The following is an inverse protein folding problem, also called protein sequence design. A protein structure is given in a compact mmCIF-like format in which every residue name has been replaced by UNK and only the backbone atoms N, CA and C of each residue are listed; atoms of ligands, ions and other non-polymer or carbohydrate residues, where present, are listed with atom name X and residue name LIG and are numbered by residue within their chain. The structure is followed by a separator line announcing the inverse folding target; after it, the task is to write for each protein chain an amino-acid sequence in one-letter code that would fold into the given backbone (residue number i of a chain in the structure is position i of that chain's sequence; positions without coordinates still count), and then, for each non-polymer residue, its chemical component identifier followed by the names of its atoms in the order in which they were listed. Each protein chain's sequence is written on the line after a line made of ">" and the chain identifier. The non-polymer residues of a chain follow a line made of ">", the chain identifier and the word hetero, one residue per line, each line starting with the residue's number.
data_IF_327266965867
#
_entry.id   IF_327266965867
#
_cell.length_a   1.000
_cell.length_b   1.000
_cell.length_c   1.000
_cell.angle_alpha   90.00
_cell.angle_beta   90.00
_cell.angle_gamma   90.00
#
_symmetry.space_group_name_H-M   'P 1'
#
loop_
_entity.id
_entity.type
_entity.pdbx_description
1 polymer ?
#
# COMPACT_ATOMS: atom_id res chain seq x y z
N UNK A 1 27.46 -61.00 7.96
CA UNK A 1 28.32 -59.47 7.46
C UNK A 1 27.86 -59.10 6.19
N UNK A 2 26.85 -58.23 5.72
CA UNK A 2 26.85 -56.94 6.17
C UNK A 2 25.22 -56.61 6.11
N UNK A 3 25.29 -55.71 7.02
CA UNK A 3 23.92 -54.80 7.07
C UNK A 3 24.05 -53.23 6.90
N UNK A 4 22.64 -53.12 5.04
CA UNK A 4 23.19 -52.26 4.34
C UNK A 4 22.26 -51.45 5.32
N UNK A 5 22.33 -50.04 6.01
CA UNK A 5 21.69 -48.93 6.83
C UNK A 5 21.62 -47.71 5.70
N UNK A 6 20.15 -47.59 4.99
CA UNK A 6 19.99 -46.79 4.20
C UNK A 6 19.32 -45.56 4.89
N UNK A 7 19.69 -44.55 4.59
CA UNK A 7 20.11 -43.20 5.30
C UNK A 7 19.22 -42.17 4.54
N UNK A 8 17.64 -41.92 5.12
CA UNK A 8 16.98 -41.24 4.70
C UNK A 8 17.59 -39.93 4.56
N UNK A 9 18.04 -38.85 3.97
CA UNK A 9 18.02 -37.79 4.12
C UNK A 9 16.67 -36.90 3.96
N UNK A 10 15.98 -36.53 4.94
CA UNK A 10 14.67 -35.17 5.14
C UNK A 10 15.55 -34.17 4.55
N UNK A 11 15.22 -34.03 3.19
CA UNK A 11 15.47 -32.98 2.29
C UNK A 11 14.79 -31.69 3.40
N UNK A 12 14.92 -30.86 3.99
CA UNK A 12 13.70 -29.44 4.45
C UNK A 12 13.72 -28.37 3.25
N UNK A 13 12.77 -28.81 2.18
CA UNK A 13 12.35 -27.71 1.51
C UNK A 13 12.13 -26.31 2.26
N UNK A 14 12.61 -25.30 2.21
CA UNK A 14 12.36 -24.05 2.72
C UNK A 14 11.36 -23.58 1.86
N UNK A 15 10.02 -23.48 3.11
CA UNK A 15 9.13 -23.33 3.18
C UNK A 15 8.89 -21.82 2.64
N UNK A 16 8.96 -21.40 1.19
CA UNK A 16 8.97 -20.36 0.50
C UNK A 16 7.41 -19.49 0.83
N UNK A 17 7.20 -18.94 2.08
CA UNK A 17 6.23 -18.08 2.65
C UNK A 17 5.42 -17.34 1.66
N UNK A 18 4.03 -18.14 1.04
CA UNK A 18 3.75 -17.55 0.10
C UNK A 18 2.46 -16.27 0.62
N UNK A 19 2.68 -15.24 -0.57
CA UNK A 19 2.41 -13.80 -0.32
C UNK A 19 0.69 -14.24 0.45
N UNK A 20 0.26 -13.66 1.73
CA UNK A 20 -1.32 -14.10 1.59
C UNK A 20 -2.05 -13.79 0.62
N UNK A 21 -2.84 -14.26 0.44
CA UNK A 21 -4.19 -14.01 -0.79
C UNK A 21 -4.74 -12.46 0.19
N UNK A 22 -5.40 -12.61 0.80
CA UNK A 22 -5.71 -10.49 1.55
C UNK A 22 -4.94 -9.99 1.24
N UNK A 23 -3.00 -9.97 1.28
CA UNK A 23 -2.45 -8.89 0.49
C UNK A 23 -2.10 -9.39 -1.12
N UNK A 24 -2.86 -10.10 -1.44
CA UNK A 24 -2.33 -10.33 -2.91
C UNK A 24 -3.50 -9.25 -3.20
N UNK A 25 -5.00 -9.34 -2.92
CA UNK A 25 -5.90 -8.63 -3.30
C UNK A 25 -5.80 -6.98 -3.13
N UNK A 26 -5.07 -6.97 -1.85
CA UNK A 26 -4.52 -5.56 -1.24
C UNK A 26 -3.43 -4.76 -2.40
N UNK A 27 -2.46 -5.20 -3.01
CA UNK A 27 -1.58 -5.38 -4.02
C UNK A 27 -2.65 -4.58 -5.07
N UNK A 28 -3.52 -5.61 -5.87
CA UNK A 28 -4.43 -4.84 -6.70
C UNK A 28 -5.06 -3.57 -6.42
N UNK A 29 -5.79 -3.54 -5.11
CA UNK A 29 -6.52 -2.48 -4.69
C UNK A 29 -5.00 -1.03 -5.14
N UNK A 30 -4.02 -1.17 -3.96
CA UNK A 30 -3.03 -0.04 -4.60
C UNK A 30 -2.60 -0.04 -5.73
N UNK A 31 -2.65 -0.98 -6.87
CA UNK A 31 -2.30 -0.70 -7.98
C UNK A 31 -4.21 0.53 -8.77
N UNK A 32 -4.74 -0.24 -8.54
CA UNK A 32 -6.13 0.37 -8.47
C UNK A 32 -6.30 1.89 -8.21
N UNK A 33 -5.74 2.41 -6.70
CA UNK A 33 -5.79 3.49 -6.42
C UNK A 33 -5.16 3.97 -7.36
N UNK A 34 -4.13 3.96 -8.07
CA UNK A 34 -2.95 5.07 -8.71
C UNK A 34 -3.80 5.23 -10.26
N UNK A 35 -5.48 4.37 -10.35
CA UNK A 35 -5.82 4.94 -11.32
C UNK A 35 -6.91 5.59 -11.51
N UNK A 36 -7.38 5.67 -10.00
CA UNK A 36 -8.75 6.23 -9.77
C UNK A 36 -8.60 7.58 -8.38
N UNK A 37 -7.39 8.03 -8.27
CA UNK A 37 -6.56 9.45 -7.67
C UNK A 37 -5.99 10.28 -8.72
N UNK A 38 -6.66 11.79 -8.56
CA UNK A 38 -5.84 12.22 -9.37
C UNK A 38 -4.74 13.23 -8.56
N UNK A 39 -3.85 12.91 -8.63
CA UNK A 39 -2.75 14.03 -8.51
C UNK A 39 -2.18 15.90 -9.03
N UNK A 40 -1.81 16.54 -8.12
CA UNK A 40 -2.25 17.93 -8.99
C UNK A 40 -0.41 17.51 -9.57
N UNK A 41 -0.31 18.24 -10.71
CA UNK A 41 1.16 18.27 -11.30
C UNK A 41 2.38 18.50 -10.84
N UNK A 42 2.19 19.17 -9.70
CA UNK A 42 3.68 19.73 -8.66
C UNK A 42 3.82 18.28 -7.88
N UNK A 43 3.17 17.28 -7.88
CA UNK A 43 3.40 15.80 -7.39
C UNK A 43 4.22 14.91 -8.10
N UNK A 44 4.51 15.47 -9.48
CA UNK A 44 5.48 15.01 -10.19
C UNK A 44 6.39 15.49 -10.78
N UNK A 45 7.97 15.20 -10.62
CA UNK A 45 9.52 16.02 -10.61
C UNK A 45 9.20 16.61 -12.04
N UNK A 46 8.42 15.57 -12.60
CA UNK A 46 8.83 16.18 -14.19
C UNK A 46 7.67 15.30 -14.65
N UNK A 47 6.88 15.99 -16.34
CA UNK A 47 5.74 15.56 -16.96
C UNK A 47 5.60 13.54 -17.21
N UNK A 48 6.82 13.28 -17.43
CA UNK A 48 6.98 11.07 -17.14
C UNK A 48 7.27 11.00 -16.23
N UNK A 49 7.72 11.80 -15.08
CA UNK A 49 8.57 10.70 -13.79
C UNK A 49 6.94 9.63 -13.28
N UNK A 50 7.53 8.55 -12.72
CA UNK A 50 7.07 7.49 -11.87
C UNK A 50 6.03 8.00 -11.36
N UNK A 51 5.18 6.96 -11.36
CA UNK A 51 4.17 7.30 -10.08
C UNK A 51 4.37 6.08 -9.27
N UNK A 52 4.96 6.26 -8.37
CA UNK A 52 5.63 5.52 -6.70
C UNK A 52 4.45 5.30 -6.08
N UNK A 53 4.47 4.12 -6.48
CA UNK A 53 3.75 2.94 -4.77
C UNK A 53 4.98 2.55 -3.93
N UNK A 54 4.33 3.30 -2.91
CA UNK A 54 5.54 3.52 -1.63
C UNK A 54 5.17 2.30 -0.72
N UNK A 55 5.63 1.21 -0.05
CA UNK A 55 5.41 0.62 0.76
C UNK A 55 6.60 0.77 2.41
N UNK A 56 5.73 1.70 3.83
CA UNK A 56 6.85 1.80 4.50
C UNK A 56 6.16 1.02 5.79
N UNK A 57 7.69 0.28 6.65
CA UNK A 57 8.05 -0.56 7.21
C UNK A 57 7.95 -1.94 7.03
N UNK A 58 7.58 -2.64 7.25
CA UNK A 58 7.48 -4.57 6.76
C UNK A 58 7.29 -4.73 6.23
N UNK A 59 7.27 -5.13 4.76
CA UNK A 59 6.62 -5.68 3.59
C UNK A 59 5.79 -6.74 3.04
N UNK A 60 4.46 -6.99 3.21
CA UNK A 60 3.13 -7.90 3.21
C UNK A 60 3.13 -8.88 1.90
N UNK A 61 3.65 -7.72 0.60
CA UNK A 61 3.48 -8.34 -0.33
C UNK A 61 4.50 -8.74 -1.05
N UNK A 62 5.58 -8.96 -0.57
CA UNK A 62 6.98 -9.32 -1.45
C UNK A 62 7.19 -9.06 -2.70
N UNK A 63 7.56 -9.70 -3.58
CA UNK A 63 7.74 -9.36 -5.06
C UNK A 63 6.05 -9.43 -5.88
N UNK A 64 5.12 -9.50 -4.95
CA UNK A 64 3.82 -9.85 -5.75
C UNK A 64 2.96 -8.66 -6.25
N UNK A 65 3.63 -7.24 -5.55
CA UNK A 65 2.89 -5.86 -5.39
C UNK A 65 4.05 -5.23 -6.93
N UNK A 66 5.16 -6.06 -7.20
CA UNK A 66 6.20 -5.46 -8.36
C UNK A 66 5.86 -6.27 -9.36
N UNK A 67 5.10 -7.24 -9.32
CA UNK A 67 4.76 -8.06 -10.76
C UNK A 67 3.44 -7.50 -11.28
N UNK A 68 2.78 -7.44 -10.18
CA UNK A 68 1.15 -6.59 -10.40
C UNK A 68 1.51 -5.09 -11.33
N UNK A 69 2.60 -4.13 -10.95
CA UNK A 69 2.26 -3.29 -11.58
C UNK A 69 3.89 -3.40 -12.87
N UNK A 70 4.04 -4.47 -13.08
CA UNK A 70 5.29 -4.45 -14.15
C UNK A 70 4.73 -3.92 -15.45
N UNK A 71 5.31 -3.30 -15.85
CA UNK A 71 5.18 -2.87 -17.17
C UNK A 71 3.88 -1.92 -17.49
N UNK A 72 3.23 -1.39 -16.47
CA UNK A 72 2.25 -1.03 -16.22
C UNK A 72 1.97 0.26 -16.27
N UNK A 73 1.39 1.52 -16.83
CA UNK A 73 1.10 2.90 -16.59
C UNK A 73 0.14 3.51 -16.43
N UNK A 74 0.07 4.49 -15.52
CA UNK A 74 -1.20 5.39 -15.73
C UNK A 74 -0.71 6.83 -15.81
N UNK A 75 -1.73 7.07 -16.98
CA UNK A 75 -1.83 8.72 -17.34
C UNK A 75 -0.68 9.46 -17.82
N UNK A 76 0.15 7.73 -18.42
CA UNK A 76 1.49 7.63 -18.84
C UNK A 76 2.96 7.83 -17.81
N UNK A 77 2.61 8.07 -17.10
CA UNK A 77 3.64 7.65 -15.82
C UNK A 77 3.88 6.54 -16.11
N UNK A 78 4.64 5.91 -15.76
CA UNK A 78 5.02 3.96 -15.22
C UNK A 78 4.99 3.98 -14.05
N UNK A 79 4.70 3.20 -13.47
CA UNK A 79 4.74 2.75 -12.24
C UNK A 79 5.62 1.83 -11.77
N UNK A 80 6.29 2.06 -10.25
CA UNK A 80 7.37 1.96 -9.68
C UNK A 80 6.78 1.44 -8.04
N UNK A 81 7.58 0.35 -7.80
CA UNK A 81 7.46 0.26 -6.36
C UNK A 81 8.90 0.78 -5.45
N UNK A 82 8.68 1.40 -4.37
CA UNK A 82 9.58 1.86 -3.69
C UNK A 82 9.10 1.36 -2.34
N UNK A 83 9.87 0.39 -1.50
CA UNK A 83 10.36 0.11 0.30
C UNK A 83 11.14 0.85 0.94
N UNK A 84 10.34 1.69 2.15
CA UNK A 84 11.10 2.55 3.01
C UNK A 84 11.27 2.29 3.86
N UNK A 85 12.33 2.44 4.86
CA UNK A 85 12.10 1.88 6.36
C UNK A 85 12.12 2.89 7.46
N UNK A 86 11.91 4.21 6.95
CA UNK A 86 11.96 5.45 8.11
C UNK A 86 11.23 6.53 6.55
N UNK A 87 10.16 7.55 7.58
CA UNK A 87 9.41 8.61 6.61
C UNK A 87 9.71 9.35 6.17
N UNK A 88 11.17 9.53 6.94
CA UNK A 88 11.89 10.60 6.30
C UNK A 88 12.78 10.39 4.87
N UNK A 89 12.59 9.58 4.41
CA UNK A 89 13.46 8.69 3.90
C UNK A 89 12.94 9.08 2.30
N UNK A 90 11.43 9.05 2.76
CA UNK A 90 10.29 9.47 1.51
C UNK A 90 10.52 10.89 0.73
N UNK A 91 11.18 11.14 -0.26
CA UNK A 91 11.26 12.33 -0.79
C UNK A 91 10.41 12.36 -1.99
N UNK A 92 9.80 11.77 -3.07
CA UNK A 92 8.84 11.32 -3.54
C UNK A 92 8.02 10.15 -3.71
N UNK A 93 6.55 9.97 -3.09
CA UNK A 93 5.45 8.70 -3.39
C UNK A 93 4.24 9.56 -3.52
N UNK A 94 3.51 8.90 -4.28
CA UNK A 94 2.07 9.08 -4.22
C UNK A 94 1.32 8.31 -4.19
N UNK A 95 1.28 6.92 -4.06
CA UNK A 95 0.41 5.78 -2.98
C UNK A 95 1.40 5.48 -2.12
N UNK A 96 1.04 5.56 -0.93
CA UNK A 96 1.89 4.95 -0.14
C UNK A 96 1.05 4.55 0.99
N UNK A 97 1.41 2.74 1.36
CA UNK A 97 1.06 1.72 2.04
C UNK A 97 1.67 1.92 3.22
N UNK A 98 1.06 2.24 4.11
CA UNK A 98 2.15 2.51 5.82
C UNK A 98 1.65 0.75 6.43
N UNK A 99 2.72 -0.16 6.38
CA UNK A 99 2.28 -1.27 7.15
C UNK A 99 1.98 -1.54 8.57
N UNK A 100 1.10 -2.47 8.88
CA UNK A 100 0.93 -2.53 10.19
C UNK A 100 2.09 -2.49 11.43
N UNK A 101 3.73 -3.13 10.82
CA UNK A 101 4.23 -2.81 11.64
C UNK A 101 4.95 -1.26 12.49
N UNK A 102 4.48 -0.44 11.48
CA UNK A 102 4.34 0.93 12.15
C UNK A 102 3.52 1.85 12.84
N UNK A 103 2.76 0.58 13.75
CA UNK A 103 1.30 1.15 14.28
C UNK A 103 1.30 1.70 15.40
N UNK A 104 2.45 1.26 16.07
CA UNK A 104 2.82 2.15 17.40
C UNK A 104 3.69 3.94 17.07
N UNK A 105 3.93 4.29 16.12
CA UNK A 105 4.30 5.37 15.71
C UNK A 105 3.36 6.10 14.35
N UNK A 106 2.52 5.54 14.39
CA UNK A 106 1.30 5.86 12.92
C UNK A 106 1.28 7.02 12.83
N UNK A 107 0.46 7.43 14.05
CA UNK A 107 0.28 8.88 14.54
C UNK A 107 1.50 10.26 14.20
N UNK A 108 2.60 9.90 14.69
CA UNK A 108 3.74 11.04 14.09
C UNK A 108 4.18 10.57 12.35
N UNK A 109 4.18 9.48 12.08
CA UNK A 109 4.05 9.08 10.56
C UNK A 109 3.05 10.20 9.89
N UNK A 110 1.76 10.17 10.00
CA UNK A 110 0.92 10.38 9.55
C UNK A 110 0.91 12.06 9.48
N UNK A 111 1.14 13.03 10.32
CA UNK A 111 1.29 14.16 10.74
C UNK A 111 2.91 14.74 10.27
N UNK A 112 3.87 14.00 9.68
CA UNK A 112 4.91 14.42 9.16
C UNK A 112 4.55 14.32 7.51
N UNK A 113 3.91 13.27 7.20
CA UNK A 113 2.83 13.40 5.76
C UNK A 113 1.95 14.37 5.49
N UNK A 114 1.33 15.10 6.22
CA UNK A 114 0.59 15.86 6.06
C UNK A 114 1.18 16.81 5.28
N UNK A 115 -0.15 17.34 4.52
CA UNK A 115 -0.13 18.18 3.40
C UNK A 115 0.57 17.84 1.97
N UNK A 116 1.41 17.18 2.28
CA UNK A 116 2.05 16.58 0.93
C UNK A 116 1.29 15.30 -0.08
N UNK A 117 1.38 15.26 -1.45
CA UNK A 117 0.47 15.02 -2.41
C UNK A 117 1.14 13.41 -1.97
N UNK A 118 0.44 12.46 -0.97
CA UNK A 118 0.65 10.95 -0.55
C UNK A 118 -0.76 10.80 -0.49
N UNK A 119 -1.41 9.57 -1.03
CA UNK A 119 -2.23 9.25 -0.85
C UNK A 119 -1.76 7.81 0.39
N UNK A 120 -2.13 8.33 1.67
CA UNK A 120 -1.60 7.27 2.64
C UNK A 120 -3.26 6.11 2.18
N UNK A 121 -2.61 4.74 2.68
CA UNK A 121 -2.96 3.68 2.50
C UNK A 121 -2.47 2.85 3.97
N UNK A 122 -3.20 2.06 4.72
CA UNK A 122 -2.98 0.93 5.99
C UNK A 122 -4.63 0.12 5.93
N UNK A 123 -4.12 -1.03 6.71
CA UNK A 123 -4.68 -1.96 7.04
C UNK A 123 -4.77 -2.05 9.13
N UNK A 124 -4.18 -1.29 9.56
CA UNK A 124 -4.46 -0.83 10.82
C UNK A 124 -5.80 -0.58 11.14
N UNK A 125 -6.34 -0.70 12.04
CA UNK A 125 -7.31 -0.90 12.73
C UNK A 125 -7.59 0.91 13.61
N UNK A 126 -8.45 1.89 12.64
CA UNK A 126 -8.29 3.54 13.43
C UNK A 126 -7.53 3.77 12.44
N UNK A 127 -7.11 3.59 11.01
CA UNK A 127 -6.14 4.26 10.34
C UNK A 127 -7.03 5.06 9.84
N UNK A 128 -7.88 4.91 9.02
CA UNK A 128 -8.70 6.39 8.84
C UNK A 128 -9.15 7.51 9.76
N UNK A 129 -9.35 7.13 10.83
CA UNK A 129 -10.25 8.22 12.17
C UNK A 129 -8.63 8.93 12.58
N UNK A 130 -7.41 8.42 12.56
CA UNK A 130 -6.18 9.00 12.96
C UNK A 130 -5.21 9.47 11.93
N UNK A 131 -6.42 9.98 10.93
CA UNK A 131 -5.76 10.68 9.90
C UNK A 131 -5.32 10.36 8.20
N UNK A 132 -4.95 9.07 8.30
CA UNK A 132 -5.05 8.39 7.05
C UNK A 132 -5.70 8.56 6.45
N UNK A 133 -5.54 8.13 4.78
CA UNK A 133 -6.50 8.44 3.92
C UNK A 133 -7.64 7.03 3.47
N UNK A 134 -7.05 6.10 3.14
CA UNK A 134 -7.74 5.02 2.81
C UNK A 134 -7.28 3.59 3.96
N UNK A 135 -8.02 3.32 4.59
CA UNK A 135 -7.83 2.00 5.28
C UNK A 135 -8.63 0.71 4.72
N UNK A 136 -7.84 -0.32 4.49
CA UNK A 136 -8.47 -1.94 4.20
C UNK A 136 -9.01 -1.94 5.65
N UNK A 137 -10.08 -2.15 5.65
CA UNK A 137 -10.54 -2.83 6.80
C UNK A 137 -11.27 -4.34 6.12
N UNK A 138 -11.10 -5.76 6.98
CA UNK A 138 -11.55 -6.46 6.91
C UNK A 138 -12.71 -7.36 7.42
N UNK A 139 -13.73 -7.41 6.99
CA UNK A 139 -15.38 -7.49 7.48
C UNK A 139 -16.16 -8.67 6.34
N UNK A 140 -16.20 -9.70 7.13
CA UNK A 140 -16.82 -11.04 6.89
C UNK A 140 -16.00 -11.67 5.71
N UNK A 141 -14.23 -11.68 6.31
CA UNK A 141 -13.56 -12.03 4.99
C UNK A 141 -13.69 -11.27 3.58
N UNK A 142 -14.43 -10.34 3.81
CA UNK A 142 -14.24 -9.10 2.27
C UNK A 142 -13.31 -7.94 2.90
N UNK A 143 -12.73 -7.42 1.73
CA UNK A 143 -12.14 -6.16 2.02
C UNK A 143 -13.10 -4.94 1.96
N UNK A 144 -13.02 -4.37 2.88
CA UNK A 144 -13.52 -3.11 2.51
C UNK A 144 -12.62 -2.12 2.93
N UNK A 145 -13.15 -0.26 1.98
CA UNK A 145 -12.25 0.21 1.94
C UNK A 145 -12.51 1.66 3.30
N UNK A 146 -12.33 2.05 3.92
CA UNK A 146 -12.78 3.25 4.84
C UNK A 146 -12.27 4.27 4.62
N UNK A 147 -12.83 5.72 3.83
CA UNK A 147 -12.06 6.81 3.23
C UNK A 147 -12.15 7.67 4.11
N UNK A 148 -11.16 8.60 4.48
CA UNK A 148 -11.17 9.98 5.09
C UNK A 148 -11.20 10.83 3.86
N UNK A 149 -12.22 11.46 3.49
CA UNK A 149 -12.37 12.70 2.73
C UNK A 149 -11.75 14.19 3.12
N UNK A 150 -11.70 14.32 3.88
CA UNK A 150 -11.18 15.35 4.27
C UNK A 150 -9.00 15.31 4.77
N UNK A 151 -9.21 14.24 4.67
CA UNK A 151 -7.26 13.71 4.46
C UNK A 151 -6.94 13.99 3.11
N UNK A 152 -8.00 13.03 2.25
CA UNK A 152 -7.83 13.49 0.97
C UNK A 152 -7.39 14.82 0.18
N UNK A 153 -8.52 15.29 0.75
CA UNK A 153 -8.56 17.11 0.59
C UNK A 153 -7.50 17.67 1.31
N UNK A 154 -6.96 17.61 2.33
CA UNK A 154 -5.79 18.29 3.33
C UNK A 154 -4.32 17.62 1.94
N UNK A 155 -4.22 16.47 1.73
CA UNK A 155 -3.42 16.11 0.56
C UNK A 155 -3.85 16.39 -0.96
N UNK A 156 -4.21 17.42 -0.98
CA UNK A 156 -4.92 17.85 -2.54
C UNK A 156 -5.34 16.75 -3.60
N UNK A 157 -5.52 15.74 -2.96
CA UNK A 157 -5.98 14.78 -4.06
C UNK A 157 -7.29 14.78 -4.28
N UNK A 158 -7.71 14.33 -5.58
CA UNK A 158 -9.12 14.07 -6.36
C UNK A 158 -9.51 12.51 -6.08
N UNK A 159 -10.20 12.24 -5.41
CA UNK A 159 -10.68 10.87 -5.31
C UNK A 159 -11.82 10.47 -6.49
N UNK A 160 -11.76 9.70 -7.14
CA UNK A 160 -12.69 9.20 -7.97
C UNK A 160 -14.12 8.79 -7.69
N UNK A 161 -15.41 9.10 -8.14
CA UNK A 161 -16.62 8.45 -7.52
C UNK A 161 -16.72 6.87 -7.82
N UNK A 162 -15.62 6.53 -8.75
CA UNK A 162 -15.68 4.97 -8.94
C UNK A 162 -15.28 4.48 -7.70
N UNK A 163 -14.29 4.92 -6.32
CA UNK A 163 -13.55 4.22 -5.50
C UNK A 163 -14.40 4.71 -4.34
N UNK A 164 -15.14 5.82 -4.46
CA UNK A 164 -15.88 6.33 -3.42
C UNK A 164 -17.25 5.38 -3.17
N UNK A 165 -17.99 4.96 -4.46
CA UNK A 165 -19.15 4.28 -4.32
C UNK A 165 -19.24 3.12 -3.37
N UNK A 166 -17.90 2.12 -3.49
CA UNK A 166 -18.06 0.84 -2.66
C UNK A 166 -17.40 1.09 -1.44
N UNK A 167 -17.15 2.32 -0.64
CA UNK A 167 -16.40 2.70 0.32
C UNK A 167 -17.30 3.46 1.72
N UNK A 168 -16.73 3.43 2.84
CA UNK A 168 -17.25 3.65 3.55
C UNK A 168 -16.41 5.11 4.07
N UNK A 169 -17.24 5.86 4.03
CA UNK A 169 -16.88 7.89 4.16
C UNK A 169 -16.66 7.97 5.89
N UNK A 170 -14.81 8.27 6.22
CA UNK A 170 -14.57 8.46 7.97
C UNK A 170 -14.89 9.94 8.04
N UNK A 171 -15.34 10.31 9.27
CA UNK A 171 -15.48 12.14 9.17
C UNK A 171 -16.16 12.54 8.22
N UNK A 172 -17.22 12.18 7.98
CA UNK A 172 -18.63 13.39 7.92
C UNK A 172 -19.45 14.04 8.47
N UNK A 173 -19.18 14.86 9.38
CA UNK A 173 -19.76 15.79 10.71
C UNK A 173 -19.69 16.86 9.58
#
# INVERSE_FOLDING_TARGET
>A
MIALLSLLAATSLPAQSAVPAEYQVKAVFLFNFAQFVDWPPKAFVQPQAPLIIGILGGDPFGTYLDETVRGEKVNNHPLVVQRYRRVEDIKTCHVLFISGSEANQLEQILELLKGRNILTVGDTAGFASNGGIIQFATEKNKIRLKINLQAAKAAQLTISSKLLRPAEIVGGG
#
